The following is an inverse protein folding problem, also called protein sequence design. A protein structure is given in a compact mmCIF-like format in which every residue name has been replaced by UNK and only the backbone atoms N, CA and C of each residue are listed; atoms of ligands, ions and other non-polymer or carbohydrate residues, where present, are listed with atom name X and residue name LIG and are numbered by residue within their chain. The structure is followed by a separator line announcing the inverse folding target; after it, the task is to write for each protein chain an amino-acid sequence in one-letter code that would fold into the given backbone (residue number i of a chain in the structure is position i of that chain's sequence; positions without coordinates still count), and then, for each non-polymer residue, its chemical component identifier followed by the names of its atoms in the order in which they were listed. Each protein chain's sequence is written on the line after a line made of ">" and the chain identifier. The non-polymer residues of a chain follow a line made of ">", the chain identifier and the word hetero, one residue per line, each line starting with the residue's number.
data_IF_640428011029
#
_entry.id   IF_640428011029
#
_cell.length_a   1.000
_cell.length_b   1.000
_cell.length_c   1.000
_cell.angle_alpha   90.00
_cell.angle_beta   90.00
_cell.angle_gamma   90.00
#
_symmetry.space_group_name_H-M   'P 1'
#
loop_
_entity.id
_entity.type
_entity.pdbx_description
1 polymer ?
#
# COMPACT_ATOMS: atom_id res chain seq x y z
N UNK A 1 8.05 -30.14 1.55
CA UNK A 1 7.40 -29.75 0.82
C UNK A 1 7.37 -28.10 1.17
N UNK A 2 8.00 -27.36 0.58
CA UNK A 2 8.48 -25.80 1.32
C UNK A 2 6.90 -25.61 1.49
N UNK A 3 6.86 -24.75 2.84
CA UNK A 3 5.62 -24.35 3.68
C UNK A 3 4.87 -23.67 3.04
N UNK A 4 5.61 -22.80 1.98
CA UNK A 4 4.67 -21.59 1.20
C UNK A 4 4.25 -22.32 0.20
N UNK A 5 4.54 -23.30 -0.41
CA UNK A 5 4.18 -24.16 -1.69
C UNK A 5 2.55 -24.93 -1.01
N UNK A 6 2.70 -25.26 0.32
CA UNK A 6 1.58 -25.12 0.66
C UNK A 6 0.33 -24.44 1.01
N UNK A 7 0.66 -23.17 1.07
CA UNK A 7 0.08 -22.06 1.32
C UNK A 7 -0.23 -21.38 -0.06
N UNK A 8 0.26 -21.80 -0.81
CA UNK A 8 -0.24 -21.20 -2.46
C UNK A 8 -1.14 -21.87 -3.15
N UNK A 9 -1.02 -23.50 -2.70
CA UNK A 9 -2.21 -24.71 -3.00
C UNK A 9 -3.48 -24.06 -2.75
N UNK A 10 -3.56 -23.56 -1.56
CA UNK A 10 -4.87 -23.34 -0.67
C UNK A 10 -4.96 -21.97 -0.59
N UNK A 11 -4.88 -21.25 -1.40
CA UNK A 11 -4.90 -19.95 -0.99
C UNK A 11 -5.60 -19.12 -0.58
N UNK A 12 -5.63 -18.61 0.83
CA UNK A 12 -6.60 -17.91 1.63
C UNK A 12 -5.99 -16.67 2.17
N UNK A 13 -4.58 -16.30 1.71
CA UNK A 13 -4.02 -15.06 2.33
C UNK A 13 -4.54 -13.99 2.55
N UNK A 14 -4.80 -13.78 1.33
CA UNK A 14 -5.92 -12.17 1.74
C UNK A 14 -7.24 -12.16 1.95
N UNK A 15 -8.07 -11.41 2.49
CA UNK A 15 -9.53 -11.40 2.47
C UNK A 15 -10.51 -11.77 1.23
N UNK A 16 -9.99 -11.76 0.23
CA UNK A 16 -10.81 -12.61 -0.66
C UNK A 16 -10.88 -14.22 -0.69
N UNK A 17 -10.25 -14.67 0.44
CA UNK A 17 -10.39 -16.41 1.10
C UNK A 17 -10.69 -17.38 -0.65
N UNK A 18 -10.11 -17.12 -1.55
CA UNK A 18 -10.66 -17.57 -2.81
C UNK A 18 -10.19 -19.53 -2.60
N UNK A 19 -9.17 -19.97 -1.81
CA UNK A 19 -8.98 -21.30 -1.70
C UNK A 19 -8.53 -21.51 -3.12
N UNK A 20 -7.71 -20.93 -4.00
CA UNK A 20 -7.41 -21.45 -5.16
C UNK A 20 -6.09 -22.05 -5.07
N UNK A 21 -5.47 -22.95 -6.07
CA UNK A 21 -4.14 -23.75 -6.01
C UNK A 21 -3.80 -22.20 -7.37
N UNK A 22 -2.63 -21.62 -6.76
CA UNK A 22 -1.88 -21.18 -7.30
C UNK A 22 -1.62 -21.86 -8.41
N UNK A 23 -0.36 -23.44 -8.37
CA UNK A 23 -0.42 -23.65 -9.58
C UNK A 23 -0.76 -24.06 -10.59
N UNK A 24 -2.32 -24.00 -10.68
CA UNK A 24 -3.57 -24.80 -11.73
C UNK A 24 -3.12 -23.45 -12.54
N UNK A 25 -4.08 -23.65 -13.40
CA UNK A 25 -5.01 -22.81 -14.64
C UNK A 25 -5.59 -21.25 -14.04
N UNK A 26 -6.45 -22.26 -12.94
CA UNK A 26 -7.91 -22.12 -12.30
C UNK A 26 -7.34 -20.59 -11.26
N UNK A 27 -6.97 -19.72 -11.79
CA UNK A 27 -6.57 -18.51 -10.87
C UNK A 27 -7.81 -18.01 -9.89
N UNK A 28 -7.05 -17.44 -8.84
CA UNK A 28 -8.09 -17.23 -7.70
C UNK A 28 -8.29 -15.39 -8.38
N UNK A 29 -8.68 -14.79 -7.49
CA UNK A 29 -8.76 -13.20 -7.80
C UNK A 29 -8.02 -12.42 -8.37
N UNK A 30 -6.87 -12.67 -7.88
CA UNK A 30 -5.82 -11.51 -8.24
C UNK A 30 -5.19 -12.46 -9.30
N UNK A 31 -5.60 -12.96 -9.77
CA UNK A 31 -5.25 -13.89 -11.02
C UNK A 31 -3.48 -14.45 -10.71
N UNK A 32 -3.06 -14.32 -9.44
CA UNK A 32 -1.41 -14.41 -9.31
C UNK A 32 -0.95 -15.82 -9.12
N UNK A 33 0.32 -16.76 -9.68
CA UNK A 33 0.30 -17.89 -9.76
C UNK A 33 1.30 -17.95 -8.77
N UNK A 34 2.22 -19.03 -8.07
CA UNK A 34 3.08 -19.76 -7.45
C UNK A 34 4.29 -18.42 -7.56
N UNK A 35 4.70 -17.61 -8.68
CA UNK A 35 6.24 -17.32 -8.73
C UNK A 35 6.07 -15.79 -7.86
N UNK A 36 7.04 -15.53 -7.64
CA UNK A 36 7.44 -13.95 -7.39
C UNK A 36 7.26 -13.29 -8.41
N UNK A 37 6.00 -12.63 -8.75
CA UNK A 37 5.08 -12.32 -9.75
C UNK A 37 5.59 -10.89 -9.71
N UNK A 38 6.73 -9.76 -10.44
CA UNK A 38 6.92 -8.47 -9.78
C UNK A 38 7.31 -7.86 -11.19
N UNK A 39 6.87 -6.71 -11.27
CA UNK A 39 7.15 -5.33 -12.35
C UNK A 39 8.37 -5.42 -12.44
N UNK A 40 9.12 -4.51 -11.22
CA UNK A 40 10.06 -3.93 -10.61
C UNK A 40 10.52 -3.81 -9.94
N UNK A 41 11.67 -3.76 -9.75
CA UNK A 41 12.53 -3.51 -8.30
C UNK A 41 13.28 -2.47 -8.60
N UNK A 42 13.26 -1.24 -7.84
CA UNK A 42 13.93 -0.06 -8.46
C UNK A 42 14.15 1.16 -7.11
N UNK A 43 15.06 1.95 -7.30
CA UNK A 43 15.30 2.80 -6.35
C UNK A 43 14.09 3.80 -6.69
N UNK A 44 13.48 4.23 -5.36
CA UNK A 44 12.42 5.20 -5.34
C UNK A 44 12.65 6.19 -4.77
N UNK A 45 12.38 7.81 -5.07
CA UNK A 45 12.92 8.86 -4.54
C UNK A 45 11.64 9.64 -4.35
N UNK A 46 10.46 8.91 -4.33
CA UNK A 46 9.00 9.84 -4.18
C UNK A 46 8.50 9.22 -2.77
N UNK A 47 8.24 8.11 -2.11
CA UNK A 47 7.67 7.41 -0.96
C UNK A 47 7.62 9.10 0.19
N UNK A 48 6.96 8.65 1.44
CA UNK A 48 6.62 9.37 1.94
C UNK A 48 7.95 10.15 2.85
N UNK A 49 8.21 11.74 2.84
CA UNK A 49 9.32 12.61 3.10
C UNK A 49 10.19 11.52 4.01
N UNK A 50 9.58 11.16 5.07
CA UNK A 50 10.37 9.95 6.37
C UNK A 50 10.85 8.72 5.75
N UNK A 51 10.72 8.31 4.62
CA UNK A 51 11.28 7.32 4.02
C UNK A 51 12.17 7.13 2.96
N UNK A 52 13.30 6.71 3.28
CA UNK A 52 14.67 6.57 2.61
C UNK A 52 15.62 7.63 2.52
N UNK A 53 15.18 8.74 3.05
CA UNK A 53 15.99 9.69 2.87
C UNK A 53 16.53 10.17 1.36
N UNK A 54 18.04 10.58 1.23
CA UNK A 54 18.39 11.00 0.32
C UNK A 54 18.63 10.05 -0.77
N UNK A 55 18.78 9.06 -0.39
CA UNK A 55 19.28 7.49 -1.28
C UNK A 55 18.04 6.63 -1.63
N UNK A 56 16.80 7.46 -1.11
CA UNK A 56 15.56 6.80 -1.45
C UNK A 56 15.44 4.96 -0.88
N UNK A 57 14.95 4.74 -1.33
CA UNK A 57 14.05 3.18 -1.08
C UNK A 57 14.18 1.81 -2.23
N UNK A 58 14.87 0.88 -1.54
CA UNK A 58 14.31 -0.28 -2.67
C UNK A 58 12.58 -0.72 -2.42
N UNK A 59 12.51 -0.12 -3.88
CA UNK A 59 10.81 -0.72 -4.17
C UNK A 59 10.27 -1.51 -4.95
N UNK A 60 10.17 -3.09 -4.13
CA UNK A 60 9.80 -4.19 -5.26
C UNK A 60 7.99 -3.80 -5.34
N UNK A 61 7.81 -3.86 -6.82
CA UNK A 61 6.29 -3.74 -7.03
C UNK A 61 5.96 -4.89 -7.50
N UNK A 62 5.25 -5.96 -6.73
CA UNK A 62 4.42 -7.00 -7.16
C UNK A 62 3.19 -6.56 -8.09
N UNK A 63 3.06 -7.41 -8.83
CA UNK A 63 2.32 -7.47 -9.92
C UNK A 63 1.15 -8.07 -9.43
N UNK A 64 -0.39 -7.69 -10.16
CA UNK A 64 -1.28 -7.68 -9.68
C UNK A 64 -2.36 -7.45 -8.33
N UNK A 65 -3.30 -7.09 -8.34
CA UNK A 65 -3.43 -7.07 -6.52
C UNK A 65 -4.97 -7.47 -6.19
N UNK A 66 -4.90 -7.50 -5.39
CA UNK A 66 -6.41 -8.42 -4.42
C UNK A 66 -7.56 -7.27 -4.68
N UNK A 67 -7.34 -5.87 -4.48
CA UNK A 67 -8.18 -4.85 -5.30
C UNK A 67 -7.95 -4.77 -6.64
N UNK A 68 -9.18 -4.18 -7.30
CA UNK A 68 -9.44 -3.82 -8.77
C UNK A 68 -10.19 -2.36 -9.05
N UNK A 69 -9.17 -0.91 -8.07
CA UNK A 69 -9.36 0.05 -8.17
C UNK A 69 -9.72 0.44 -9.67
N UNK A 70 -10.88 1.36 -9.83
CA UNK A 70 -11.15 1.85 -11.37
C UNK A 70 -9.85 2.92 -11.87
N UNK A 71 -9.76 3.34 -10.60
CA UNK A 71 -8.72 4.90 -10.75
C UNK A 71 -7.33 4.31 -10.30
N UNK A 72 -7.05 3.15 -10.38
CA UNK A 72 -5.24 2.79 -9.68
C UNK A 72 -4.73 3.71 -10.77
N UNK A 73 -3.68 4.46 -9.96
CA UNK A 73 -2.49 5.00 -10.81
C UNK A 73 -1.65 4.10 -11.43
N UNK A 74 -1.21 2.55 -10.59
CA UNK A 74 -0.24 1.69 -11.39
C UNK A 74 -1.42 0.42 -11.81
N UNK A 75 -2.26 0.92 -12.28
CA UNK A 75 -3.06 -0.16 -13.35
C UNK A 75 -2.24 -1.01 -14.16
N UNK A 76 -1.48 -0.23 -15.09
CA UNK A 76 -0.42 -1.14 -15.46
C UNK A 76 0.50 -2.47 -15.37
N UNK A 77 0.59 -2.07 -13.92
CA UNK A 77 1.01 -3.66 -13.30
C UNK A 77 -0.44 -4.40 -12.15
N UNK A 78 -1.06 -3.64 -11.53
CA UNK A 78 -1.62 -4.18 -11.11
C UNK A 78 -2.87 -4.45 -11.46
N UNK A 79 -3.98 -4.61 -12.30
CA UNK A 79 -4.86 -4.96 -12.95
C UNK A 79 -4.87 -6.60 -13.55
N UNK A 80 -6.03 -7.14 -13.40
CA UNK A 80 -6.38 -8.88 -13.65
C UNK A 80 -6.23 -8.96 -14.87
N UNK A 81 -6.14 -8.12 -16.05
CA UNK A 81 -6.06 -8.39 -17.44
C UNK A 81 -4.50 -8.84 -17.83
N UNK A 82 -4.76 -9.62 -18.89
CA UNK A 82 -3.78 -10.54 -19.14
C UNK A 82 -2.41 -9.50 -20.17
N UNK A 83 -2.51 -8.12 -19.87
CA UNK A 83 -1.65 -7.36 -20.33
C UNK A 83 -0.97 -6.64 -19.58
N UNK A 84 -0.06 -7.12 -18.39
CA UNK A 84 0.68 -6.06 -17.32
C UNK A 84 1.51 -6.71 -17.77
N UNK A 85 2.48 -5.65 -16.95
CA UNK A 85 4.00 -5.97 -16.67
C UNK A 85 4.35 -6.21 -15.91
N UNK A 86 4.79 -8.21 -16.08
CA UNK A 86 4.86 -8.88 -14.91
C UNK A 86 6.21 -9.69 -15.11
N UNK A 87 7.17 -9.57 -14.14
CA UNK A 87 8.34 -10.57 -14.55
C UNK A 87 8.35 -12.08 -13.22
N UNK A 88 8.34 -13.06 -13.59
CA UNK A 88 8.51 -14.30 -12.77
C UNK A 88 9.34 -14.33 -12.17
N UNK A 89 10.12 -13.88 -11.04
CA UNK A 89 11.26 -14.32 -10.42
C UNK A 89 11.39 -15.53 -9.62
N UNK A 90 12.36 -16.20 -9.78
CA UNK A 90 12.50 -17.19 -8.61
C UNK A 90 12.90 -16.16 -7.07
N UNK A 91 13.11 -16.86 -6.13
CA UNK A 91 13.71 -16.48 -5.04
C UNK A 91 15.07 -15.86 -4.97
N UNK A 92 15.80 -16.50 -5.44
CA UNK A 92 17.21 -16.04 -5.38
C UNK A 92 17.49 -14.86 -6.12
N UNK A 93 16.75 -14.48 -7.57
CA UNK A 93 16.93 -13.63 -8.81
C UNK A 93 16.23 -12.29 -8.04
N UNK A 94 15.56 -12.28 -7.06
CA UNK A 94 14.76 -11.48 -6.21
C UNK A 94 15.53 -10.67 -5.64
N UNK A 95 16.23 -11.63 -4.52
CA UNK A 95 17.38 -11.30 -3.52
C UNK A 95 18.62 -10.98 -4.14
N UNK A 96 18.74 -11.21 -4.94
CA UNK A 96 19.92 -10.90 -5.78
C UNK A 96 19.56 -9.50 -6.56
N UNK A 97 18.87 -9.43 -6.96
CA UNK A 97 18.28 -8.29 -7.57
C UNK A 97 18.25 -6.73 -6.36
N UNK A 98 17.75 -7.08 -5.10
CA UNK A 98 17.76 -6.46 -4.03
C UNK A 98 18.96 -5.96 -3.26
N UNK A 99 19.77 -7.07 -3.03
CA UNK A 99 21.16 -7.08 -2.40
C UNK A 99 21.77 -5.68 -3.33
N UNK A 100 21.93 -6.25 -5.02
CA UNK A 100 22.71 -5.19 -5.64
C UNK A 100 22.21 -3.86 -5.60
N UNK A 101 20.99 -3.48 -5.07
CA UNK A 101 20.65 -1.87 -4.72
C UNK A 101 21.07 -1.40 -3.19
N UNK A 102 21.03 -2.45 -2.51
CA UNK A 102 21.37 -1.77 -0.62
C UNK A 102 22.77 -1.93 -1.07
N UNK A 103 23.69 -2.40 -1.54
CA UNK A 103 25.05 -2.49 -1.56
C UNK A 103 25.13 -1.01 -1.92
N UNK A 104 24.18 -0.27 -2.59
CA UNK A 104 24.83 1.25 -3.18
C UNK A 104 24.30 2.35 -1.78
N UNK A 105 24.25 1.42 -0.84
CA UNK A 105 23.84 2.54 0.50
C UNK A 105 22.62 2.62 0.57
N UNK A 106 21.30 2.32 -0.10
CA UNK A 106 20.37 2.30 0.10
C UNK A 106 20.18 1.32 1.20
N UNK A 107 19.32 1.51 2.54
CA UNK A 107 19.26 1.00 3.39
C UNK A 107 17.77 0.63 3.70
N UNK A 108 16.80 0.93 3.33
CA UNK A 108 15.14 0.36 3.11
C UNK A 108 14.53 -0.27 2.15
N UNK A 109 13.58 -1.31 2.47
CA UNK A 109 13.18 -1.70 1.25
C UNK A 109 11.60 -1.64 1.21
N UNK A 110 11.24 -1.47 0.16
CA UNK A 110 9.72 -1.36 0.35
C UNK A 110 9.14 -2.72 -0.58
N UNK A 111 8.01 -3.21 -0.17
CA UNK A 111 6.91 -4.26 -0.29
C UNK A 111 5.67 -3.01 -0.84
N UNK A 112 5.46 -3.20 -2.38
CA UNK A 112 4.42 -2.44 -3.09
C UNK A 112 3.36 -3.32 -3.47
N UNK A 113 2.07 -3.03 -2.94
CA UNK A 113 0.86 -3.69 -2.77
C UNK A 113 0.98 -5.31 -2.79
N UNK A 114 1.89 -5.90 -1.63
CA UNK A 114 2.02 -7.06 -1.01
C UNK A 114 0.93 -7.75 -0.66
N UNK A 115 -0.20 -7.55 -0.26
CA UNK A 115 -1.32 -7.71 0.33
C UNK A 115 -1.74 -9.43 -0.06
N UNK A 116 -1.44 -9.58 -1.37
CA UNK A 116 -1.47 -11.01 -1.54
C UNK A 116 -1.19 -11.98 -2.25
N UNK A 117 0.84 -11.15 -1.56
CA UNK A 117 1.84 -11.89 -1.53
C UNK A 117 2.44 -11.84 -0.33
N UNK A 118 2.24 -12.11 1.12
CA UNK A 118 2.90 -11.72 2.08
C UNK A 118 3.44 -12.95 2.44
N UNK A 119 3.25 -14.11 2.02
CA UNK A 119 4.19 -15.19 2.54
C UNK A 119 5.31 -14.96 1.47
N UNK A 120 5.49 -14.55 0.26
CA UNK A 120 6.54 -14.26 -0.47
C UNK A 120 7.44 -13.26 0.21
N UNK A 121 6.72 -12.63 0.87
CA UNK A 121 7.70 -11.23 1.59
C UNK A 121 8.31 -11.65 2.64
N UNK A 122 7.12 -12.80 2.75
CA UNK A 122 7.93 -12.93 4.50
C UNK A 122 9.53 -13.93 3.94
N UNK A 123 9.77 -14.76 3.25
CA UNK A 123 10.40 -15.55 2.57
C UNK A 123 11.85 -14.45 1.92
N UNK A 124 11.48 -13.65 1.24
CA UNK A 124 12.39 -12.47 1.00
C UNK A 124 13.16 -12.08 2.02
N UNK A 125 11.94 -11.38 3.06
CA UNK A 125 12.91 -10.75 4.48
C UNK A 125 13.75 -11.92 5.26
N UNK A 126 13.50 -13.45 5.09
CA UNK A 126 14.04 -14.13 6.27
C UNK A 126 15.41 -14.25 5.27
N UNK A 127 15.33 -14.39 3.85
CA UNK A 127 16.73 -14.74 3.27
C UNK A 127 17.52 -14.10 3.52
N UNK A 128 17.22 -12.73 2.85
CA UNK A 128 17.65 -11.44 3.11
C UNK A 128 19.05 -11.33 4.66
N UNK A 129 17.79 -11.70 5.92
CA UNK A 129 18.15 -11.86 7.08
C UNK A 129 19.52 -13.02 6.75
N UNK A 130 19.43 -13.49 6.27
CA UNK A 130 20.27 -15.28 6.79
C UNK A 130 21.62 -14.70 5.72
N UNK A 131 21.29 -14.04 4.99
CA UNK A 131 22.82 -13.07 4.12
C UNK A 131 23.42 -12.12 4.70
N UNK A 132 23.17 -11.58 5.85
CA UNK A 132 23.13 -10.66 6.51
C UNK A 132 22.99 -9.40 6.68
N UNK A 133 21.86 -9.50 5.49
CA UNK A 133 21.02 -8.17 5.27
C UNK A 133 19.60 -7.63 6.15
N UNK A 134 19.79 -6.45 7.22
CA UNK A 134 19.02 -5.94 7.41
C UNK A 134 18.28 -4.41 7.26
N UNK A 135 17.58 -4.52 6.32
CA UNK A 135 17.87 -3.16 5.92
C UNK A 135 16.21 -2.56 7.02
N UNK A 136 15.82 -1.72 6.85
CA UNK A 136 14.31 -1.05 6.96
C UNK A 136 13.77 -1.64 6.15
N UNK A 137 12.13 -2.50 6.88
CA UNK A 137 11.13 -2.79 5.61
C UNK A 137 10.05 -1.85 5.77
N UNK A 138 9.51 -2.07 4.93
CA UNK A 138 7.87 -0.84 4.62
C UNK A 138 6.55 -1.80 3.90
N UNK A 139 6.00 -1.96 4.04
CA UNK A 139 5.08 -2.88 4.26
C UNK A 139 4.02 -1.73 3.61
N UNK A 140 4.21 -1.45 2.00
CA UNK A 140 2.78 -0.20 1.52
C UNK A 140 1.78 -1.15 1.03
N UNK A 141 0.62 -1.30 1.63
CA UNK A 141 -0.41 -1.69 1.31
C UNK A 141 -1.69 -0.79 1.05
N UNK A 142 -2.61 -1.59 0.11
CA UNK A 142 -3.93 -1.11 0.30
C UNK A 142 -5.24 -1.26 1.70
N UNK A 143 -4.81 -2.06 2.36
CA UNK A 143 -5.37 -1.97 3.89
C UNK A 143 -6.04 -3.24 3.49
N UNK A 144 -6.21 -3.70 2.31
CA UNK A 144 -6.77 -5.04 2.39
C UNK A 144 -6.57 -6.21 2.87
N UNK A 145 -6.05 -6.10 4.09
CA UNK A 145 -5.39 -7.38 4.80
C UNK A 145 -5.76 -7.96 5.91
N UNK A 146 -5.91 -9.55 5.82
CA UNK A 146 -6.31 -10.03 6.67
C UNK A 146 -5.48 -9.96 8.22
N UNK A 147 -6.29 -9.94 9.28
CA UNK A 147 -5.49 -9.72 10.53
C UNK A 147 -4.29 -10.34 10.83
N UNK A 148 -5.21 -12.25 10.79
CA UNK A 148 -4.06 -13.33 11.02
C UNK A 148 -2.92 -13.25 10.37
N UNK A 149 -2.65 -12.27 8.85
CA UNK A 149 -1.67 -12.90 8.21
C UNK A 149 -0.77 -11.37 8.50
N UNK A 150 -0.95 -10.18 9.15
CA UNK A 150 -0.70 -9.41 9.84
C UNK A 150 0.27 -9.54 10.86
N UNK A 151 -0.55 -10.18 12.24
CA UNK A 151 0.34 -11.32 12.90
C UNK A 151 1.13 -12.17 12.82
N UNK A 152 1.15 -12.78 11.75
CA UNK A 152 2.35 -13.17 11.03
C UNK A 152 3.68 -12.74 10.53
N UNK A 153 2.96 -11.27 10.29
CA UNK A 153 4.37 -9.97 9.84
C UNK A 153 5.00 -9.41 10.70
N UNK A 154 4.51 -9.70 12.37
CA UNK A 154 4.86 -8.81 13.67
C UNK A 154 6.83 -9.38 13.68
N UNK A 155 7.32 -8.28 13.69
CA UNK A 155 8.73 -8.42 14.00
C UNK A 155 10.00 -8.56 12.82
N UNK A 156 8.79 -8.79 11.47
CA UNK A 156 9.30 -8.51 10.44
C UNK A 156 9.12 -7.06 9.65
N UNK A 157 8.43 -6.74 9.55
CA UNK A 157 8.20 -5.28 9.06
C UNK A 157 8.22 -4.37 10.07
N UNK A 158 9.16 -3.51 9.86
CA UNK A 158 9.37 -2.03 10.43
C UNK A 158 8.31 -0.84 10.29
N UNK A 159 8.20 -0.69 8.88
CA UNK A 159 6.99 0.22 8.66
C UNK A 159 5.42 0.06 7.93
N UNK A 160 4.07 0.26 8.89
CA UNK A 160 3.54 0.48 7.76
C UNK A 160 3.03 0.82 7.31
N UNK A 161 2.62 1.47 6.06
CA UNK A 161 2.19 2.35 5.03
C UNK A 161 0.94 2.51 4.34
N UNK A 162 0.12 1.86 5.23
CA UNK A 162 -1.32 1.36 4.65
C UNK A 162 -2.24 2.78 3.82
N UNK A 163 -2.57 2.42 2.90
CA UNK A 163 -3.44 3.49 2.49
C UNK A 163 -4.89 3.14 2.94
N UNK A 164 -5.60 3.61 3.51
CA UNK A 164 -7.39 3.84 3.93
C UNK A 164 -8.10 4.34 3.07
N UNK A 165 -8.65 3.64 2.60
CA UNK A 165 -9.20 4.43 0.99
C UNK A 165 -11.04 4.78 1.44
N UNK A 166 -11.41 3.90 2.11
CA UNK A 166 -12.76 4.17 2.29
C UNK A 166 -13.41 3.81 3.76
N UNK A 167 -14.72 4.39 4.24
CA UNK A 167 -15.26 4.10 5.05
C UNK A 167 -16.94 3.67 4.75
N UNK A 168 -17.45 3.85 3.37
CA UNK A 168 -18.56 3.79 2.91
C UNK A 168 -18.44 2.18 1.60
N UNK A 169 -19.21 1.38 2.38
CA UNK A 169 -19.18 0.17 1.58
C UNK A 169 -19.86 0.05 0.02
N UNK A 170 -20.61 0.58 -0.39
CA UNK A 170 -21.15 1.39 -1.41
C UNK A 170 -19.64 1.65 -2.40
N UNK A 171 -19.23 2.83 -1.74
CA UNK A 171 -18.49 3.70 -2.50
C UNK A 171 -17.00 2.22 -2.91
N UNK A 172 -16.66 1.90 -2.19
CA UNK A 172 -15.82 0.40 -2.20
C UNK A 172 -15.91 -0.27 -3.20
N UNK A 173 -17.27 -0.82 -2.42
CA UNK A 173 -17.72 -1.79 -3.90
C UNK A 173 -17.64 -1.41 -5.54
N UNK A 174 -18.22 -0.13 -5.36
CA UNK A 174 -17.87 0.03 -6.69
C UNK A 174 -16.80 0.89 -7.26
N UNK A 175 -15.99 0.89 -6.67
CA UNK A 175 -14.49 1.77 -7.05
C UNK A 175 -13.49 1.20 -6.84
N UNK A 176 -13.67 -0.32 -6.20
CA UNK A 176 -12.56 -1.31 -5.77
C UNK A 176 -12.71 -2.75 -5.57
N UNK A 177 -14.34 -2.78 -6.06
CA UNK A 177 -14.90 -3.97 -6.33
C UNK A 177 -14.31 -5.31 -4.68
N UNK A 178 -14.67 -4.28 -4.04
CA UNK A 178 -14.77 -4.75 -2.39
C UNK A 178 -15.88 -3.87 -1.45
N UNK A 179 -17.10 -5.00 -1.12
CA UNK A 179 -17.95 -4.04 -0.19
C UNK A 179 -17.94 -4.26 1.34
N UNK A 180 -16.85 -5.03 1.54
CA UNK A 180 -16.44 -5.44 2.70
C UNK A 180 -15.01 -4.66 3.16
N UNK A 181 -14.44 -3.56 2.41
CA UNK A 181 -13.25 -3.48 2.44
C UNK A 181 -13.37 -2.03 3.58
N UNK A 182 -14.21 -1.63 4.34
CA UNK A 182 -14.06 -0.68 5.40
C UNK A 182 -14.29 -1.25 6.27
N UNK A 183 -14.94 -2.42 6.80
CA UNK A 183 -14.92 -3.46 7.84
C UNK A 183 -13.08 -4.05 8.17
N UNK A 184 -12.87 -4.65 6.73
CA UNK A 184 -11.32 -5.11 6.50
C UNK A 184 -10.03 -4.08 6.98
N UNK A 185 -10.22 -2.96 6.32
CA UNK A 185 -9.36 -2.10 6.33
C UNK A 185 -9.06 -1.72 7.63
N UNK A 186 -10.41 -1.48 8.46
CA UNK A 186 -10.22 -0.73 9.68
C UNK A 186 -9.42 -1.96 10.64
N UNK A 187 -10.22 -3.16 10.57
CA UNK A 187 -9.47 -4.01 11.92
C UNK A 187 -7.93 -4.29 11.44
N UNK A 188 -7.67 -4.64 9.99
CA UNK A 188 -6.74 -4.13 9.68
C UNK A 188 -5.33 -3.14 10.27
N UNK A 189 -5.69 -1.80 9.87
CA UNK A 189 -5.04 -0.40 10.47
C UNK A 189 -5.18 -1.17 12.15
N UNK A 190 -6.05 -1.37 12.70
CA UNK A 190 -6.13 -1.63 14.68
C UNK A 190 -4.78 -1.97 14.86
N UNK A 191 -4.98 -3.58 13.70
CA UNK A 191 -4.16 -4.49 13.97
C UNK A 191 -2.33 -4.17 14.06
N UNK A 192 -1.80 -3.40 12.95
CA UNK A 192 -1.06 -2.51 12.82
C UNK A 192 -0.46 -1.54 13.82
N UNK A 193 -1.63 -0.83 13.93
CA UNK A 193 -1.71 0.23 15.12
C UNK A 193 -1.18 -0.63 16.98
N UNK A 194 -1.50 -1.58 17.02
CA UNK A 194 -1.25 -2.62 18.01
C UNK A 194 0.14 -3.05 17.99
N UNK A 195 0.82 -3.50 16.93
CA UNK A 195 1.95 -3.82 16.68
C UNK A 195 3.06 -2.24 16.77
N UNK A 196 3.01 -1.02 15.89
CA UNK A 196 3.66 0.24 15.84
C UNK A 196 3.50 0.85 17.08
N UNK A 197 1.84 1.22 17.09
CA UNK A 197 1.80 2.33 18.30
C UNK A 197 1.90 3.76 17.26
N UNK A 198 1.49 5.27 17.60
CA UNK A 198 1.34 5.98 17.10
C UNK A 198 2.89 6.78 16.81
N UNK A 199 3.84 6.30 17.29
CA UNK A 199 5.20 7.19 17.23
C UNK A 199 6.24 6.43 16.15
N UNK A 200 6.38 7.74 15.57
CA UNK A 200 7.56 7.34 14.75
C UNK A 200 9.03 7.34 15.43
N UNK A 201 9.49 5.96 15.00
CA UNK A 201 10.49 6.21 15.94
C UNK A 201 11.75 6.47 14.29
N UNK A 202 12.41 7.39 14.60
CA UNK A 202 13.56 7.57 13.86
C UNK A 202 15.28 7.88 14.33
N UNK A 203 15.72 7.75 12.69
CA UNK A 203 17.64 7.42 12.97
C UNK A 203 17.97 9.25 13.15
N UNK A 204 19.23 9.31 13.10
CA UNK A 204 19.48 10.87 14.00
C UNK A 204 19.16 11.47 12.16
N UNK A 205 19.40 11.28 11.49
CA UNK A 205 19.28 11.98 9.77
C UNK A 205 17.57 12.41 10.04
N UNK A 206 16.64 11.85 10.48
CA UNK A 206 15.28 11.90 11.04
C UNK A 206 14.48 10.70 9.86
N UNK A 207 14.97 10.01 8.90
CA UNK A 207 14.47 9.04 8.83
C UNK A 207 13.96 8.11 9.72
N UNK A 208 12.71 7.79 8.90
CA UNK A 208 11.88 6.70 10.21
C UNK A 208 12.33 4.85 9.62
N UNK A 209 13.04 4.78 11.07
CA UNK A 209 13.25 3.02 11.47
C UNK A 209 11.91 2.28 11.42
N UNK A 210 10.76 2.82 12.46
CA UNK A 210 9.77 2.05 12.83
C UNK A 210 8.40 2.74 13.10
N UNK A 211 7.38 2.20 12.55
CA UNK A 211 6.07 2.77 13.31
C UNK A 211 4.78 2.91 12.12
N UNK A 212 3.91 3.47 11.87
CA UNK A 212 2.66 3.52 11.25
C UNK A 212 2.08 4.68 10.62
N UNK A 213 2.27 4.81 9.25
CA UNK A 213 1.85 6.57 8.56
C UNK A 213 0.45 5.95 7.55
N UNK A 214 -0.50 6.27 8.33
CA UNK A 214 -1.73 5.60 7.59
C UNK A 214 -1.93 7.06 6.21
N UNK A 215 -2.19 6.24 5.26
CA UNK A 215 -2.50 7.19 3.80
C UNK A 215 -3.97 7.69 3.98
N UNK A 216 -3.98 8.81 3.04
CA UNK A 216 -5.96 8.41 2.92
C UNK A 216 -5.33 9.31 1.45
N UNK A 217 -5.74 9.10 0.00
CA UNK A 217 -5.97 9.58 -1.18
C UNK A 217 -7.65 9.89 -1.11
N UNK A 218 -7.44 11.98 -1.22
CA UNK A 218 -8.92 12.38 -1.36
C UNK A 218 -9.39 12.28 -2.77
N UNK A 219 -10.36 11.44 -2.92
CA UNK A 219 -10.57 11.95 -4.48
C UNK A 219 -11.99 12.63 -4.61
N UNK A 220 -12.01 13.12 -6.31
CA UNK A 220 -12.55 14.14 -6.29
C UNK A 220 -13.99 13.76 -6.50
N UNK A 221 -15.13 14.66 -5.83
CA UNK A 221 -16.13 14.36 -5.66
C UNK A 221 -16.55 13.12 -4.45
N UNK A 222 -15.92 12.65 -3.48
CA UNK A 222 -16.23 11.97 -2.71
C UNK A 222 -15.61 12.49 -1.35
N UNK A 223 -15.57 13.95 -1.55
CA UNK A 223 -15.13 14.59 -0.03
C UNK A 223 -15.75 13.82 1.27
N UNK A 224 -17.09 13.36 1.13
CA UNK A 224 -17.88 12.83 2.33
C UNK A 224 -17.15 11.92 2.74
N UNK A 225 -16.51 10.78 1.91
CA UNK A 225 -15.93 9.73 2.35
C UNK A 225 -14.81 9.65 2.95
N UNK A 226 -13.90 10.58 2.44
CA UNK A 226 -12.64 11.45 3.16
C UNK A 226 -13.02 11.76 4.44
N UNK A 227 -13.88 12.55 4.79
CA UNK A 227 -14.03 13.06 6.28
C UNK A 227 -14.45 11.68 7.27
N UNK A 228 -15.32 10.76 6.44
CA UNK A 228 -15.63 9.31 7.49
C UNK A 228 -14.44 8.50 7.25
N UNK A 229 -13.52 9.05 6.87
CA UNK A 229 -12.30 8.20 7.27
C UNK A 229 -10.99 8.58 8.30
N UNK A 230 -11.01 10.12 7.85
CA UNK A 230 -10.55 10.89 9.04
C UNK A 230 -11.11 11.01 10.38
N UNK A 231 -12.29 11.17 10.26
CA UNK A 231 -13.25 10.50 11.58
C UNK A 231 -13.07 9.84 12.35
N UNK A 232 -12.93 8.75 11.77
CA UNK A 232 -13.07 7.27 11.87
C UNK A 232 -11.55 6.84 12.76
N UNK A 233 -10.84 7.40 12.19
CA UNK A 233 -9.23 7.33 12.32
C UNK A 233 -8.81 8.31 13.74
N UNK A 234 -9.99 9.20 13.79
CA UNK A 234 -9.40 9.99 15.05
C UNK A 234 -10.20 9.38 16.19
N UNK A 235 -11.31 8.86 16.16
CA UNK A 235 -12.14 8.75 17.35
C UNK A 235 -12.01 6.68 17.16
N UNK A 236 -11.59 5.74 16.21
CA UNK A 236 -11.71 4.61 16.79
C UNK A 236 -9.70 3.89 16.90
N UNK A 237 -8.94 4.74 16.31
CA UNK A 237 -7.30 4.76 16.30
C UNK A 237 -6.19 5.33 17.24
N UNK A 238 -6.43 6.71 16.80
CA UNK A 238 -5.70 7.76 17.24
C UNK A 238 -5.76 8.79 16.56
N UNK A 239 -5.53 10.09 17.50
CA UNK A 239 -5.23 11.34 17.19
C UNK A 239 -3.99 11.92 16.98
N UNK A 240 -3.36 10.91 17.86
CA UNK A 240 -1.14 11.12 17.47
C UNK A 240 -1.26 10.40 16.40
N UNK A 241 -2.03 9.64 15.63
CA UNK A 241 -1.18 8.93 13.99
C UNK A 241 -0.44 9.87 13.62
N UNK A 242 0.47 9.53 12.89
CA UNK A 242 0.50 10.11 11.48
C UNK A 242 0.40 9.62 10.35
N UNK A 243 -0.44 10.97 9.89
CA UNK A 243 -1.66 10.77 8.68
C UNK A 243 -0.98 11.54 7.23
N UNK A 244 -0.66 10.84 6.84
CA UNK A 244 -0.39 11.43 4.87
C UNK A 244 -1.60 11.40 4.40
N UNK A 245 -2.45 12.67 4.02
CA UNK A 245 -3.36 12.89 3.31
C UNK A 245 -3.04 13.68 2.06
N UNK A 246 -3.25 12.68 0.96
CA UNK A 246 -2.66 12.97 -0.10
C UNK A 246 -4.00 13.62 -1.49
N UNK A 247 -3.57 14.76 -1.81
CA UNK A 247 -4.62 15.43 -2.65
C UNK A 247 -4.07 15.15 -4.11
N UNK A 248 -2.93 14.62 -4.51
CA UNK A 248 -2.50 14.97 -5.50
C UNK A 248 -3.13 13.56 -6.16
N UNK A 249 -4.59 13.51 -6.51
CA UNK A 249 -5.36 12.76 -7.32
C UNK A 249 -4.75 13.28 -8.99
N UNK A 250 -4.35 12.26 -9.57
CA UNK A 250 -4.78 12.27 -11.40
C UNK A 250 -5.54 11.26 -12.18
N UNK A 251 -6.40 11.56 -12.70
CA UNK A 251 -6.97 10.76 -13.62
C UNK A 251 -6.00 9.89 -14.77
N UNK A 252 -5.81 8.32 -15.04
CA UNK A 252 -4.77 7.95 -15.36
C UNK A 252 -5.83 7.29 -16.99
N UNK A 253 -7.16 7.57 -16.89
CA UNK A 253 -7.78 7.43 -17.99
C UNK A 253 -9.37 7.90 -17.92
N UNK A 254 -10.03 8.36 -18.67
CA UNK A 254 -11.29 8.15 -18.57
C UNK A 254 -12.47 6.97 -17.98
N UNK A 255 -12.89 7.12 -16.81
CA UNK A 255 -14.20 6.61 -16.49
C UNK A 255 -15.19 6.19 -16.88
N UNK A 256 -15.60 5.55 -17.41
CA UNK A 256 -17.18 5.50 -17.57
C UNK A 256 -18.19 5.60 -16.44
N UNK A 257 -19.29 6.68 -16.45
CA UNK A 257 -20.21 6.66 -14.91
C UNK A 257 -19.69 7.39 -13.88
N UNK A 258 -18.04 7.86 -14.11
CA UNK A 258 -17.93 8.18 -13.27
C UNK A 258 -16.83 9.77 -13.34
N UNK A 259 -17.61 10.68 -13.88
CA UNK A 259 -17.23 11.82 -14.75
C UNK A 259 -16.39 13.02 -13.49
N UNK A 260 -16.55 12.81 -12.32
CA UNK A 260 -15.91 13.28 -11.27
C UNK A 260 -14.19 12.75 -10.77
N UNK A 261 -13.99 11.56 -11.11
CA UNK A 261 -12.25 11.08 -11.66
C UNK A 261 -12.34 11.26 -12.85
N UNK A 262 -12.42 11.90 -13.65
CA UNK A 262 -12.04 12.43 -15.24
C UNK A 262 -11.31 13.83 -14.03
N UNK A 263 -11.09 14.33 -13.29
CA UNK A 263 -11.06 15.67 -12.92
C UNK A 263 -9.50 15.86 -11.75
N UNK A 264 -8.63 16.31 -11.91
CA UNK A 264 -7.96 16.60 -10.86
C UNK A 264 -8.57 17.24 -9.76
N UNK A 265 -7.93 17.27 -8.62
CA UNK A 265 -8.76 17.67 -7.11
C UNK A 265 -8.04 19.64 -7.36
N UNK A 266 -8.73 20.46 -7.77
CA UNK A 266 -8.08 21.86 -8.03
C UNK A 266 -8.95 22.09 -6.16
N UNK A 267 -7.56 22.64 -5.74
CA UNK A 267 -7.33 23.08 -4.18
C UNK A 267 -7.64 25.03 -4.77
N UNK A 268 -8.95 24.56 -4.56
CA UNK A 268 -9.67 26.15 -4.58
C UNK A 268 -9.68 26.98 -3.46
N UNK A 269 -8.56 27.92 -2.96
CA UNK A 269 -9.50 28.49 -1.49
C UNK A 269 -10.19 27.94 -0.91
N UNK A 270 -10.49 28.28 0.85
CA UNK A 270 -10.84 27.34 1.32
C UNK A 270 -12.70 27.02 1.30
N UNK A 271 -12.80 25.82 0.56
CA UNK A 271 -14.11 25.67 0.56
C UNK A 271 -14.72 25.17 1.69
N UNK A 272 -16.19 25.44 1.60
CA UNK A 272 -16.85 24.75 2.88
C UNK A 272 -16.46 22.95 3.14
N UNK A 273 -16.22 22.46 2.03
CA UNK A 273 -15.53 21.26 2.02
C UNK A 273 -14.38 21.05 3.06
N UNK A 274 -13.15 21.92 2.42
CA UNK A 274 -11.85 22.02 3.64
C UNK A 274 -12.23 22.84 5.02
N UNK A 275 -13.19 23.53 5.20
CA UNK A 275 -14.12 24.08 6.55
C UNK A 275 -14.24 22.67 7.04
N UNK A 276 -15.05 21.77 6.55
CA UNK A 276 -15.28 20.60 7.33
C UNK A 276 -14.21 19.61 7.65
N UNK A 277 -13.07 19.71 6.75
CA UNK A 277 -12.09 18.93 7.24
C UNK A 277 -11.50 19.79 8.47
N UNK A 278 -11.20 20.85 8.39
CA UNK A 278 -10.32 21.67 9.45
C UNK A 278 -11.30 21.33 10.96
N UNK A 279 -12.68 21.00 11.31
CA UNK A 279 -13.68 20.89 12.14
C UNK A 279 -13.66 18.72 11.87
N UNK A 280 -12.60 18.53 11.58
CA UNK A 280 -12.14 16.83 12.35
C UNK A 280 -11.09 17.62 13.21
N UNK A 281 -11.20 16.06 14.11
CA UNK A 281 -10.09 16.29 15.64
C UNK A 281 -8.86 16.20 14.85
N UNK A 282 -7.87 17.13 15.76
CA UNK A 282 -6.78 17.51 15.39
C UNK A 282 -5.88 16.36 15.32
N UNK A 283 -5.52 15.63 14.11
CA UNK A 283 -4.79 14.69 13.96
C UNK A 283 -3.18 15.41 13.24
N UNK A 284 -2.44 14.76 13.63
CA UNK A 284 -1.17 14.94 13.35
C UNK A 284 -1.19 14.62 11.35
N UNK A 285 -1.27 15.47 10.80
CA UNK A 285 -1.33 15.73 9.11
C UNK A 285 -0.42 16.38 8.53
N UNK A 286 0.48 15.06 7.52
CA UNK A 286 0.82 15.81 6.57
C UNK A 286 -0.16 15.59 5.36
N UNK A 287 0.08 17.59 4.64
CA UNK A 287 -0.43 17.10 3.43
C UNK A 287 0.22 17.20 2.09
N UNK A 288 0.01 15.94 1.22
CA UNK A 288 0.77 16.17 0.35
C UNK A 288 0.10 16.88 -0.98
N UNK A 289 0.81 17.91 -1.20
CA UNK A 289 -0.12 18.86 -2.70
C UNK A 289 0.92 18.76 -3.69
N UNK A 290 0.19 18.01 -5.05
CA UNK A 290 0.63 17.37 -6.02
C UNK A 290 1.42 18.80 -6.70
N UNK A 291 2.67 18.61 -6.93
CA UNK A 291 3.26 19.43 -7.82
C UNK A 291 2.45 19.83 -8.71
N UNK A 292 2.33 20.94 -9.18
CA UNK A 292 1.80 21.64 -10.49
C UNK A 292 2.51 21.36 -11.46
N UNK A 293 1.78 21.04 -12.91
CA UNK A 293 2.87 20.53 -14.09
C UNK A 293 3.47 22.00 -14.31
N UNK A 294 4.65 21.91 -14.28
CA UNK A 294 5.57 22.82 -14.48
C UNK A 294 5.54 23.00 -15.60
N UNK A 295 5.11 23.78 -16.18
CA UNK A 295 5.54 23.82 -18.13
C UNK A 295 6.64 23.73 -18.35
N UNK A 296 7.42 22.19 -18.70
CA UNK A 296 8.98 22.55 -19.57
C UNK A 296 7.84 21.81 -21.07
N UNK A 297 8.70 23.61 -21.88
CA UNK A 297 8.25 23.63 -23.01
C UNK A 297 9.55 22.96 -24.08
#
# INVERSE_FOLDING_TARGET
>A
MNTIDSILKHCIICPRNCNADRSSEKKGYCKSNMSYAVSSIVVHKGEEPVIGGDKGICNVFFSRCNLQCIYCQNYQISCINENIIENNYSLEEIVTKIKSILDTGVNTIGFVSPSHFTAHVKEIINTLNQENYFPVTVYNTNAYDKVETLIELEGLINIYLPDFKYMDAILSKNLSGAKDYPEIAAKAIKEMYRQKGSTLVKDVDGNAESGLIIRHLVLPGYIDNSIKVLRYIAEEISTNIHLSLMSQYHPVKAIEGYPNLSRVLKWLKPTPALKKLNNAPAIRMTVREGDSPTNKG
#
